data_IF_645457594867
#
_entry.id   IF_645457594867
#
_cell.length_a   1.000
_cell.length_b   1.000
_cell.length_c   1.000
_cell.angle_alpha   90.00
_cell.angle_beta   90.00
_cell.angle_gamma   90.00
#
_symmetry.space_group_name_H-M   'P 1'
#
loop_
_entity.id
_entity.type
_entity.pdbx_description
1 polymer ?
#
# COMPACT_ATOMS: atom_id res chain seq x y z
N UNK A 1 21.22 2.71 12.21
CA UNK A 1 20.79 2.26 11.33
C UNK A 1 21.77 1.52 10.77
N UNK A 2 21.20 0.24 9.72
CA UNK A 2 22.11 -0.98 9.37
C UNK A 2 22.76 -0.37 7.90
N UNK A 3 23.85 -0.86 7.57
CA UNK A 3 24.95 -0.02 6.45
C UNK A 3 24.19 -0.53 5.39
N UNK A 4 23.39 -1.58 5.14
CA UNK A 4 22.27 -1.83 4.31
C UNK A 4 21.56 -1.02 3.47
N UNK A 5 21.06 0.21 4.39
CA UNK A 5 19.93 1.17 4.46
C UNK A 5 21.03 2.26 3.63
N UNK A 6 22.20 2.38 3.80
CA UNK A 6 23.10 3.40 3.73
C UNK A 6 23.51 2.86 2.05
N UNK A 7 23.96 1.68 1.53
CA UNK A 7 24.25 0.95 0.39
C UNK A 7 23.10 1.48 -0.47
N UNK A 8 21.89 1.51 0.25
CA UNK A 8 20.36 1.44 -0.57
C UNK A 8 20.33 3.14 -0.83
N UNK A 9 20.73 3.89 -0.43
CA UNK A 9 20.80 5.57 -0.01
C UNK A 9 21.56 5.60 -1.21
N UNK A 10 22.32 4.99 -1.41
CA UNK A 10 23.62 5.47 -2.25
C UNK A 10 23.23 5.48 -3.59
N UNK A 11 22.67 3.76 -3.89
CA UNK A 11 21.30 3.62 -5.42
C UNK A 11 20.73 4.31 -5.46
N UNK A 12 19.61 4.94 -4.60
CA UNK A 12 18.43 5.79 -4.88
C UNK A 12 18.91 7.27 -4.92
N UNK A 13 20.43 7.48 -4.75
CA UNK A 13 20.76 8.82 -4.60
C UNK A 13 20.71 9.03 -6.26
N UNK A 14 21.54 8.49 -7.14
CA UNK A 14 21.79 8.52 -8.52
C UNK A 14 20.85 8.07 -9.05
N UNK A 15 19.72 7.28 -9.18
CA UNK A 15 18.40 7.69 -9.50
C UNK A 15 18.07 8.89 -9.45
N UNK A 16 17.17 9.22 -8.08
CA UNK A 16 16.20 9.90 -7.75
C UNK A 16 17.02 11.27 -7.93
N UNK A 17 18.45 11.60 -8.18
CA UNK A 17 19.12 13.33 -8.58
C UNK A 17 19.05 13.55 -9.67
N UNK A 18 19.30 12.25 -10.29
CA UNK A 18 19.69 11.90 -12.35
C UNK A 18 20.92 12.56 -12.18
N UNK A 19 21.47 12.42 -11.66
CA UNK A 19 23.14 12.72 -11.66
C UNK A 19 23.31 14.25 -11.19
N UNK A 20 22.84 15.03 -10.91
CA UNK A 20 22.87 16.38 -10.42
C UNK A 20 23.77 16.30 -9.43
N UNK A 21 23.92 15.66 -8.78
CA UNK A 21 25.15 15.04 -7.46
C UNK A 21 25.70 13.99 -7.32
N UNK A 22 26.76 13.90 -6.60
CA UNK A 22 27.49 12.53 -6.91
C UNK A 22 27.59 12.12 -5.14
N UNK A 23 27.63 10.64 -4.94
CA UNK A 23 27.45 10.29 -3.86
C UNK A 23 28.44 10.71 -2.62
N UNK A 24 29.85 10.99 -3.77
CA UNK A 24 30.71 11.54 -2.75
C UNK A 24 30.52 13.01 -1.83
N UNK A 25 29.94 13.69 -2.84
CA UNK A 25 29.42 15.14 -2.48
C UNK A 25 28.54 15.33 -1.74
N UNK A 26 27.07 13.99 -1.42
CA UNK A 26 26.04 14.52 -0.29
C UNK A 26 27.28 13.54 0.92
N UNK A 27 27.38 12.59 0.91
CA UNK A 27 28.45 12.04 2.11
C UNK A 27 29.27 13.10 2.86
N UNK A 28 30.70 13.59 2.28
CA UNK A 28 30.76 14.82 2.68
C UNK A 28 29.94 16.29 3.56
N UNK A 29 29.18 15.91 3.31
CA UNK A 29 27.96 16.99 3.88
C UNK A 29 27.47 16.84 5.19
N UNK A 30 27.67 15.47 5.08
CA UNK A 30 27.19 14.73 6.44
C UNK A 30 27.47 14.12 7.14
N UNK A 31 28.70 13.27 7.05
CA UNK A 31 30.30 13.03 7.93
C UNK A 31 31.50 13.70 7.53
N UNK A 32 32.27 14.61 8.38
CA UNK A 32 33.61 14.41 8.31
C UNK A 32 34.33 13.74 8.01
N UNK A 33 33.85 12.00 8.59
CA UNK A 33 35.34 10.81 8.19
C UNK A 33 35.02 10.73 6.77
N UNK A 34 36.13 9.67 6.33
CA UNK A 34 36.54 9.19 5.12
C UNK A 34 35.48 7.93 4.68
N UNK A 35 35.10 7.53 6.43
CA UNK A 35 35.22 6.56 6.18
C UNK A 35 34.00 5.96 5.06
N UNK A 36 33.52 4.70 4.02
CA UNK A 36 32.49 4.65 3.63
C UNK A 36 31.75 3.55 3.86
N UNK A 37 30.20 3.77 4.48
CA UNK A 37 29.24 2.94 4.41
C UNK A 37 29.56 1.16 4.70
N UNK A 38 30.05 -0.30 5.09
CA UNK A 38 29.79 -0.95 4.76
C UNK A 38 28.71 -1.52 5.27
N UNK A 39 28.12 -2.46 4.00
CA UNK A 39 26.64 -3.16 4.64
C UNK A 39 26.24 -3.43 5.73
N UNK A 40 27.58 -4.36 6.48
CA UNK A 40 27.29 -5.58 7.18
C UNK A 40 27.93 -4.52 8.72
N UNK A 41 27.73 -3.40 8.74
CA UNK A 41 28.18 -2.08 9.83
C UNK A 41 26.89 -1.48 10.18
N UNK A 42 26.60 -0.73 11.36
CA UNK A 42 25.89 -0.09 12.41
C UNK A 42 26.38 1.43 12.37
N UNK A 43 25.68 2.41 11.12
CA UNK A 43 25.73 4.14 12.00
C UNK A 43 24.62 4.50 12.14
N UNK A 44 25.26 5.87 13.15
CA UNK A 44 23.97 6.99 13.13
C UNK A 44 22.91 7.13 12.08
N UNK A 45 21.51 7.27 13.06
CA UNK A 45 20.53 6.85 12.09
C UNK A 45 20.53 8.86 11.51
N UNK A 46 20.87 9.37 12.24
CA UNK A 46 20.79 10.96 11.85
C UNK A 46 22.07 10.99 10.67
N UNK A 47 22.78 9.97 10.24
CA UNK A 47 23.37 10.02 9.29
C UNK A 47 22.61 9.81 7.53
N UNK A 48 21.97 8.60 7.70
CA UNK A 48 21.04 8.68 6.98
C UNK A 48 20.04 9.74 6.75
N UNK A 49 19.16 10.13 7.69
CA UNK A 49 18.32 11.24 7.10
C UNK A 49 18.89 12.23 7.11
N UNK A 50 20.10 12.72 7.18
CA UNK A 50 21.00 13.65 6.93
C UNK A 50 21.23 13.43 5.10
N UNK A 51 21.89 12.21 4.77
CA UNK A 51 21.84 12.25 3.56
C UNK A 51 20.55 11.77 2.79
N UNK A 52 19.59 11.66 2.90
CA UNK A 52 18.08 11.29 2.73
C UNK A 52 17.41 12.92 2.38
N UNK A 53 18.16 13.92 3.68
CA UNK A 53 17.74 15.40 3.37
C UNK A 53 18.68 15.98 2.25
N UNK A 54 19.83 15.98 2.25
CA UNK A 54 20.60 16.47 0.55
C UNK A 54 19.89 16.26 -0.58
N UNK A 55 19.33 14.88 -0.30
CA UNK A 55 18.68 14.07 -1.85
C UNK A 55 17.61 14.99 -2.01
N UNK A 56 17.04 15.13 -1.13
CA UNK A 56 15.66 15.63 -1.22
C UNK A 56 16.16 17.25 -1.74
N UNK A 57 16.86 17.97 -1.25
CA UNK A 57 17.18 19.30 -1.20
C UNK A 57 17.77 19.04 -2.82
N UNK A 58 18.30 18.37 -3.18
CA UNK A 58 18.65 18.46 -4.46
C UNK A 58 17.79 18.43 -5.72
N UNK A 59 16.31 17.45 -5.19
CA UNK A 59 15.36 17.01 -6.19
C UNK A 59 14.15 18.34 -5.85
N UNK A 60 14.66 18.93 -4.90
CA UNK A 60 13.48 19.77 -4.53
C UNK A 60 12.46 19.77 -3.57
N UNK A 61 12.17 18.76 -3.31
CA UNK A 61 11.02 17.92 -2.73
C UNK A 61 11.15 18.01 -0.78
N UNK A 62 9.77 17.97 -0.43
CA UNK A 62 10.20 17.91 0.85
C UNK A 62 10.90 16.51 1.47
N UNK A 63 11.35 16.26 2.64
CA UNK A 63 12.02 15.27 2.85
C UNK A 63 11.46 14.16 3.31
N UNK A 64 9.71 13.88 4.02
CA UNK A 64 8.40 13.46 3.98
C UNK A 64 8.37 12.57 2.68
N UNK A 65 8.03 13.18 1.45
CA UNK A 65 7.93 12.53 0.59
C UNK A 65 8.91 11.76 -0.44
N UNK A 66 10.42 12.61 -0.24
CA UNK A 66 11.68 11.37 -0.22
C UNK A 66 11.47 10.69 0.27
N UNK A 67 11.16 10.03 1.73
CA UNK A 67 11.42 9.12 2.35
C UNK A 67 10.65 8.12 2.04
N UNK A 68 8.98 8.35 1.83
CA UNK A 68 8.47 7.58 1.11
C UNK A 68 8.77 7.19 -0.47
N UNK A 69 9.08 7.82 -1.27
CA UNK A 69 9.70 7.56 -2.46
C UNK A 69 11.08 6.59 -2.34
N UNK A 70 11.78 6.68 -1.20
CA UNK A 70 12.67 6.28 -1.20
C UNK A 70 12.31 4.70 -0.53
N UNK A 71 11.45 4.33 0.12
CA UNK A 71 10.70 2.94 0.62
C UNK A 71 10.43 2.45 -0.21
N UNK A 72 9.71 3.00 -1.34
CA UNK A 72 9.26 2.67 -2.53
C UNK A 72 10.20 2.22 -3.22
N UNK A 73 10.99 2.86 -3.70
CA UNK A 73 12.87 2.11 -4.30
C UNK A 73 12.94 0.78 -3.41
N UNK A 74 13.08 0.62 -2.07
CA UNK A 74 13.97 0.28 -1.25
C UNK A 74 13.05 -1.31 -1.03
N UNK A 75 11.94 -1.74 -1.55
CA UNK A 75 11.25 -2.68 -1.22
C UNK A 75 11.26 -3.79 -2.31
N UNK A 76 11.72 -3.71 -3.65
CA UNK A 76 11.91 -5.00 -4.56
C UNK A 76 13.58 -5.45 -3.99
N UNK A 77 14.43 -4.63 -3.39
CA UNK A 77 15.20 -5.22 -3.04
C UNK A 77 15.75 -5.37 -1.45
N UNK A 78 14.50 -5.14 -0.77
CA UNK A 78 14.51 -6.31 1.13
C UNK A 78 13.74 -7.59 0.67
N UNK A 79 12.45 -7.39 -0.80
CA UNK A 79 11.66 -8.84 -0.87
C UNK A 79 13.00 -9.48 -1.06
N UNK A 80 14.24 -9.25 -1.81
CA UNK A 80 15.41 -9.99 -2.28
C UNK A 80 16.42 -10.68 -1.70
N UNK A 81 16.41 -9.71 -0.20
CA UNK A 81 17.42 -9.59 0.29
C UNK A 81 16.59 -10.55 1.49
N UNK A 82 15.83 -10.52 1.71
CA UNK A 82 14.87 -11.52 2.86
C UNK A 82 14.22 -13.01 1.99
N UNK A 83 14.63 -13.30 0.50
CA UNK A 83 14.01 -13.87 -0.06
C UNK A 83 13.69 -15.40 0.23
N UNK A 84 15.01 -16.43 0.97
CA UNK A 84 14.96 -17.34 1.77
C UNK A 84 14.11 -17.24 2.34
N UNK A 85 13.51 -16.56 2.71
CA UNK A 85 12.43 -16.60 3.89
C UNK A 85 10.91 -16.27 3.17
N UNK A 86 10.93 -15.64 2.40
CA UNK A 86 9.70 -15.65 1.25
C UNK A 86 9.14 -16.34 0.51
N UNK A 87 7.85 -17.21 1.03
CA UNK A 87 6.90 -17.79 0.10
C UNK A 87 6.99 -17.53 -1.43
N UNK A 88 6.80 -17.38 -1.82
CA UNK A 88 6.97 -17.57 -3.57
C UNK A 88 5.33 -17.50 -4.07
N UNK A 89 4.49 -17.85 -3.29
CA UNK A 89 2.71 -18.01 -3.14
C UNK A 89 2.59 -16.35 -2.62
N UNK A 90 3.43 -15.90 -1.72
CA UNK A 90 2.78 -14.51 -0.77
C UNK A 90 2.86 -13.00 -1.59
N UNK A 91 1.77 -12.09 -1.87
CA UNK A 91 1.79 -11.04 -2.40
C UNK A 91 1.72 -10.32 -1.55
N UNK A 92 1.62 -8.87 -1.74
CA UNK A 92 2.04 -7.70 -1.17
C UNK A 92 1.68 -7.64 0.67
N UNK A 93 -0.23 -8.18 0.57
CA UNK A 93 -0.53 -7.77 1.60
C UNK A 93 -0.11 -9.22 2.55
N UNK A 94 0.11 -10.38 2.15
CA UNK A 94 0.86 -11.85 2.87
C UNK A 94 2.32 -11.16 3.46
N UNK A 95 3.28 -10.55 2.55
CA UNK A 95 4.69 -10.54 2.91
C UNK A 95 5.00 -9.20 4.07
N UNK A 96 3.35 -8.69 4.02
CA UNK A 96 3.86 -7.63 5.10
C UNK A 96 2.98 -7.91 6.63
N UNK A 97 1.98 -8.81 6.32
CA UNK A 97 1.83 -9.55 7.71
C UNK A 97 2.51 -10.43 7.97
N UNK A 98 3.59 -11.27 7.45
CA UNK A 98 4.72 -11.87 7.93
C UNK A 98 6.04 -11.63 8.38
N UNK A 99 6.17 -10.04 8.28
CA UNK A 99 7.63 -9.41 8.20
C UNK A 99 7.83 -9.19 9.29
N UNK A 100 7.00 -9.10 10.39
CA UNK A 100 7.69 -9.24 11.87
C UNK A 100 8.06 -10.62 12.72
N UNK A 101 7.01 -11.67 12.35
CA UNK A 101 7.18 -13.01 12.65
C UNK A 101 8.32 -13.61 12.20
N UNK A 102 8.37 -13.44 10.96
CA UNK A 102 9.38 -14.05 9.91
C UNK A 102 11.06 -13.22 9.85
N UNK A 103 10.76 -12.34 8.79
CA UNK A 103 12.01 -11.41 8.31
C UNK A 103 12.62 -10.65 9.27
N UNK A 104 11.81 -9.86 10.25
CA UNK A 104 12.39 -9.29 11.52
C UNK A 104 13.05 -10.16 12.30
N UNK A 105 12.52 -10.95 12.83
CA UNK A 105 12.89 -12.10 13.78
C UNK A 105 14.29 -12.43 13.71
N UNK A 106 14.41 -12.94 11.85
CA UNK A 106 15.31 -13.63 11.40
C UNK A 106 16.44 -12.34 11.65
N UNK A 107 16.65 -10.84 10.59
CA UNK A 107 17.10 -10.08 11.30
C UNK A 107 17.67 -9.77 12.75
N UNK A 108 17.10 -9.68 13.70
CA UNK A 108 17.34 -9.91 15.26
C UNK A 108 18.14 -11.10 15.76
N UNK A 109 18.09 -12.55 14.85
CA UNK A 109 18.51 -13.20 15.31
C UNK A 109 19.87 -13.24 14.52
N UNK A 110 20.08 -12.63 13.22
CA UNK A 110 21.36 -12.62 12.56
C UNK A 110 22.23 -11.38 12.77
N UNK A 111 21.49 -10.34 13.63
CA UNK A 111 22.54 -9.14 14.17
C UNK A 111 21.66 -8.77 15.93
N UNK A 112 22.40 -9.09 16.67
CA UNK A 112 21.77 -8.51 18.29
C UNK A 112 21.65 -7.15 18.79
N UNK A 113 22.64 -6.52 17.68
CA UNK A 113 22.14 -4.74 17.45
C UNK A 113 21.25 -4.21 16.49
N UNK A 114 20.51 -5.50 16.03
CA UNK A 114 19.58 -4.93 14.86
C UNK A 114 18.55 -4.57 15.32
N UNK A 115 17.77 -3.16 15.40
CA UNK A 115 16.83 -2.71 15.67
C UNK A 115 15.60 -2.41 14.36
N UNK A 116 14.86 -3.14 13.84
CA UNK A 116 13.72 -3.08 13.25
C UNK A 116 12.30 -2.00 13.27
N UNK A 117 11.57 -2.00 13.48
CA UNK A 117 10.28 -1.49 13.38
C UNK A 117 9.79 -3.03 14.21
N UNK A 118 8.95 -2.07 14.83
CA UNK A 118 7.78 -3.55 15.92
C UNK A 118 6.75 -3.12 14.26
N UNK A 119 6.36 -4.31 14.19
CA UNK A 119 4.81 -4.40 13.21
C UNK A 119 3.82 -5.17 13.88
N UNK A 120 3.13 -5.02 13.94
CA UNK A 120 1.78 -5.37 14.05
C UNK A 120 0.90 -5.41 13.52
N UNK A 121 0.08 -6.90 12.63
CA UNK A 121 -1.13 -6.83 11.80
C UNK A 121 -2.47 -7.93 12.39
N UNK A 122 -3.22 -7.11 11.43
CA UNK A 122 -4.61 -8.06 11.71
C UNK A 122 -5.03 -7.88 10.52
N UNK A 123 -5.19 -9.51 9.70
CA UNK A 123 -6.19 -9.67 8.38
C UNK A 123 -7.72 -9.27 8.90
N UNK A 124 -8.44 -8.48 8.61
CA UNK A 124 -9.43 -7.98 8.47
C UNK A 124 -10.04 -9.01 7.29
N UNK A 125 -9.79 -8.84 6.12
CA UNK A 125 -10.27 -9.71 5.00
C UNK A 125 -9.21 -10.09 4.17
N UNK A 126 -9.19 -10.85 3.15
CA UNK A 126 -8.02 -11.24 2.09
C UNK A 126 -7.64 -10.02 1.63
N UNK A 127 -8.24 -8.87 1.67
CA UNK A 127 -8.05 -7.78 0.79
C UNK A 127 -8.06 -6.87 1.63
N UNK A 128 -8.06 -6.69 2.83
CA UNK A 128 -7.87 -5.75 4.26
C UNK A 128 -6.98 -6.03 4.99
N UNK A 129 -5.57 -5.37 5.34
CA UNK A 129 -4.49 -5.34 6.72
C UNK A 129 -4.37 -4.34 7.45
N UNK A 130 -4.79 -4.33 8.87
CA UNK A 130 -4.01 -3.19 9.51
C UNK A 130 -2.97 -3.66 10.20
N UNK A 131 -2.20 -2.33 9.92
CA UNK A 131 -0.94 -2.24 10.57
C UNK A 131 -0.69 -1.59 11.57
N UNK A 132 -0.24 -1.93 12.82
CA UNK A 132 0.22 -0.57 13.54
C UNK A 132 1.71 -1.01 13.74
N UNK A 133 2.48 0.74 13.50
CA UNK A 133 3.73 0.58 13.51
C UNK A 133 4.69 1.11 14.60
N UNK A 134 5.44 0.66 15.23
CA UNK A 134 5.94 1.50 16.38
C UNK A 134 7.57 1.10 16.40
N UNK A 135 8.48 2.31 16.32
CA UNK A 135 9.98 2.41 16.80
C UNK A 135 10.61 4.02 17.27
N UNK A 136 11.25 3.47 17.64
CA UNK A 136 11.81 5.11 18.41
C UNK A 136 12.56 6.17 17.14
N UNK A 137 12.67 5.44 16.49
CA UNK A 137 13.13 6.49 14.57
C UNK A 137 12.17 6.45 13.78
N UNK A 138 10.88 6.53 14.41
CA UNK A 138 9.56 7.08 13.91
C UNK A 138 9.84 6.87 12.07
N UNK A 139 9.65 6.10 11.48
CA UNK A 139 10.08 6.05 9.79
C UNK A 139 9.02 5.19 9.68
N UNK A 140 7.98 5.88 9.94
CA UNK A 140 6.39 5.28 9.83
C UNK A 140 6.30 5.72 7.91
N UNK A 141 6.77 6.73 7.10
CA UNK A 141 6.80 7.40 6.21
C UNK A 141 7.66 6.22 5.19
N UNK A 142 8.64 5.84 5.73
CA UNK A 142 9.56 4.69 4.74
C UNK A 142 9.07 3.64 5.32
N UNK A 143 8.09 3.20 5.71
CA UNK A 143 7.20 1.93 6.26
C UNK A 143 5.98 2.33 5.10
N UNK A 144 5.16 3.37 5.02
CA UNK A 144 4.55 3.37 3.94
C UNK A 144 4.70 3.32 2.69
N UNK A 145 6.32 4.00 2.33
CA UNK A 145 6.61 3.99 0.71
C UNK A 145 7.20 2.65 0.96
N UNK A 146 7.59 1.45 1.61
CA UNK A 146 7.92 0.23 1.22
C UNK A 146 6.61 -0.47 1.16
N UNK A 147 5.64 -0.31 1.99
CA UNK A 147 4.39 -1.06 0.75
C UNK A 147 4.02 -0.59 -0.14
N UNK A 148 4.27 0.74 -0.26
CA UNK A 148 3.42 0.98 -1.94
C UNK A 148 4.26 0.49 -2.71
N UNK A 149 5.62 0.20 -2.28
CA UNK A 149 7.01 -0.21 -3.32
C UNK A 149 6.52 -1.88 -3.74
N UNK A 150 5.62 -2.60 -2.35
CA UNK A 150 5.75 -4.25 -2.43
C UNK A 150 4.39 -4.00 -3.78
N UNK A 151 3.43 -3.64 -3.18
CA UNK A 151 2.46 -3.19 -4.32
C UNK A 151 2.81 -3.36 -5.81
N UNK A 152 3.34 -2.57 -6.10
CA UNK A 152 4.51 -1.92 -7.33
C UNK A 152 5.40 -3.40 -7.71
N UNK A 153 5.93 -3.84 -6.69
CA UNK A 153 6.50 -5.34 -6.88
C UNK A 153 6.08 -7.02 -7.31
N UNK A 154 4.28 -6.62 -6.86
CA UNK A 154 4.05 -7.63 -7.00
C UNK A 154 2.70 -7.30 -8.46
N UNK A 155 2.79 -6.36 -8.67
CA UNK A 155 1.89 -5.51 -9.92
C UNK A 155 0.62 -5.26 -9.44
N UNK A 156 0.21 -4.84 -7.97
CA UNK A 156 -1.01 -5.00 -6.86
C UNK A 156 -0.97 -3.25 -7.28
N UNK A 157 -2.77 -3.34 -6.91
CA UNK A 157 -2.87 -1.65 -6.72
C UNK A 157 -3.19 -1.69 -5.12
N UNK A 158 -2.72 -0.66 -4.25
CA UNK A 158 -3.48 -0.61 -2.86
C UNK A 158 -3.73 0.90 -2.36
N UNK A 159 -4.54 0.84 -1.36
CA UNK A 159 -5.00 1.97 -0.54
C UNK A 159 -4.46 2.00 0.60
N UNK A 160 -3.80 3.06 0.84
CA UNK A 160 -3.07 2.90 2.38
C UNK A 160 -3.88 4.22 3.11
N UNK A 161 -4.72 3.78 4.05
CA UNK A 161 -5.34 5.11 5.29
C UNK A 161 -4.83 5.17 6.39
N UNK A 162 -3.56 6.47 6.72
CA UNK A 162 -3.51 6.42 8.16
C UNK A 162 -4.21 7.06 9.43
N UNK A 163 -4.64 6.34 10.18
CA UNK A 163 -5.19 6.38 11.26
C UNK A 163 -4.56 7.32 11.95
N UNK A 164 -3.43 7.21 12.29
CA UNK A 164 -2.72 7.43 13.60
C UNK A 164 -1.19 7.32 13.32
N UNK A 165 -0.63 8.94 13.64
CA UNK A 165 1.15 9.21 13.21
C UNK A 165 1.48 9.55 14.28
N UNK A 166 2.85 8.78 14.77
CA UNK A 166 3.84 9.12 15.68
C UNK A 166 4.40 10.67 15.57
N UNK A 167 4.58 11.10 14.66
CA UNK A 167 4.60 12.31 13.66
C UNK A 167 3.57 13.84 14.20
N UNK A 168 2.04 13.19 14.66
CA UNK A 168 1.38 13.91 15.53
C UNK A 168 0.76 13.97 16.97
N UNK A 169 1.85 12.99 17.39
CA UNK A 169 1.86 12.46 18.88
C UNK A 169 1.50 11.51 19.42
N UNK A 170 0.47 10.77 18.61
CA UNK A 170 0.14 9.55 18.26
C UNK A 170 1.34 8.07 19.41
N UNK A 171 1.13 7.54 20.06
CA UNK A 171 1.87 6.59 20.57
C UNK A 171 2.50 5.55 19.00
N UNK A 172 1.81 5.26 18.27
CA UNK A 172 2.20 4.34 17.30
C UNK A 172 1.70 5.15 16.23
N UNK A 173 1.73 4.79 14.94
CA UNK A 173 0.81 4.90 13.13
C UNK A 173 0.35 3.51 13.27
N UNK A 174 -0.67 4.16 12.70
CA UNK A 174 -2.16 2.61 11.86
C UNK A 174 -2.42 3.03 10.72
N UNK A 175 -1.81 1.93 9.96
CA UNK A 175 -2.35 2.17 8.39
C UNK A 175 -3.21 0.33 8.41
N UNK A 176 -4.52 1.47 7.56
CA UNK A 176 -5.37 0.64 6.69
C UNK A 176 -4.78 0.22 5.74
N UNK A 177 -4.78 -1.08 5.28
CA UNK A 177 -4.43 -1.51 3.71
C UNK A 177 -5.13 -2.16 3.16
N UNK A 178 -5.67 -1.21 1.52
CA UNK A 178 -6.82 -2.23 1.29
C UNK A 178 -6.09 -2.73 -0.39
N UNK A 179 -6.36 -3.88 -0.38
CA UNK A 179 -6.00 -4.47 -1.45
C UNK A 179 -6.99 -3.95 -2.81
N UNK A 180 -6.79 -3.50 -3.37
CA UNK A 180 -8.07 -2.34 -5.14
C UNK A 180 -7.45 -3.71 -6.28
N UNK A 181 -6.40 -4.46 -6.18
CA UNK A 181 -6.76 -5.16 -7.55
C UNK A 181 -7.67 -6.31 -8.36
N UNK A 182 -8.33 -6.18 -6.61
CA UNK A 182 -9.90 -6.95 -8.13
C UNK A 182 -11.05 -5.54 -7.92
N UNK A 183 -10.51 -4.09 -7.40
CA UNK A 183 -11.72 -3.41 -7.20
C UNK A 183 -12.05 -2.93 -8.55
N UNK A 184 -13.40 -3.51 -9.34
CA UNK A 184 -13.25 -2.73 -10.57
C UNK A 184 -14.11 -1.34 -10.80
N UNK A 185 -14.39 -1.03 -9.31
CA UNK A 185 -15.01 0.86 -9.32
C UNK A 185 -14.05 2.06 -9.31
N UNK A 186 -13.77 2.12 -10.79
CA UNK A 186 -13.18 3.52 -11.22
C UNK A 186 -14.17 4.55 -10.09
N UNK A 187 -13.94 5.39 -9.46
CA UNK A 187 -14.67 6.66 -9.05
C UNK A 187 -15.15 7.40 -9.79
N UNK A 188 -14.52 7.33 -11.35
CA UNK A 188 -14.65 8.28 -12.61
C UNK A 188 -15.21 7.50 -13.67
N UNK A 189 -15.83 6.29 -13.56
CA UNK A 189 -16.45 5.70 -14.81
C UNK A 189 -18.17 5.98 -14.46
N UNK A 190 -18.69 6.64 -15.78
CA UNK A 190 -20.27 6.49 -16.00
C UNK A 190 -20.77 5.04 -15.61
N UNK A 191 -21.97 5.37 -14.73
CA UNK A 191 -22.74 4.45 -14.39
C UNK A 191 -23.20 3.68 -15.33
N UNK A 192 -22.77 1.97 -16.04
CA UNK A 192 -22.86 1.84 -17.05
C UNK A 192 -24.24 1.95 -17.01
N UNK A 193 -25.17 1.76 -18.44
CA UNK A 193 -26.53 1.59 -18.77
C UNK A 193 -26.79 0.74 -19.09
N UNK A 194 -27.92 0.13 -17.82
CA UNK A 194 -28.81 -1.20 -18.65
C UNK A 194 -29.47 -1.60 -19.81
N UNK A 195 -28.75 -1.98 -20.47
CA UNK A 195 -29.34 -2.28 -22.20
C UNK A 195 -30.49 -3.88 -22.02
N UNK A 196 -31.39 -3.06 -22.28
CA UNK A 196 -32.53 -4.18 -22.39
C UNK A 196 -32.42 -4.60 -23.76
N UNK A 197 -32.90 -5.49 -24.41
CA UNK A 197 -33.28 -6.97 -25.11
C UNK A 197 -34.56 -7.28 -25.04
N UNK A 198 -35.45 -7.14 -26.55
CA UNK A 198 -36.40 -8.45 -26.14
C UNK A 198 -35.96 -9.62 -26.74
N UNK A 199 -36.37 -10.47 -25.83
CA UNK A 199 -36.47 -12.44 -25.72
C UNK A 199 -36.50 -12.46 -26.94
N UNK A 200 -37.26 -11.90 -28.03
CA UNK A 200 -37.62 -12.74 -28.97
C UNK A 200 -37.26 -12.13 -30.60
N UNK A 201 -36.54 -10.85 -30.10
CA UNK A 201 -36.56 -10.48 -31.74
C UNK A 201 -35.03 -10.39 -31.30
N UNK A 202 -34.18 -9.78 -30.55
CA UNK A 202 -32.65 -9.88 -29.92
C UNK A 202 -32.91 -8.39 -30.11
N UNK A 203 -33.29 -7.28 -30.29
CA UNK A 203 -33.25 -6.02 -30.96
C UNK A 203 -32.95 -5.69 -29.41
N UNK A 204 -32.19 -4.25 -29.43
CA UNK A 204 -31.81 -3.40 -28.87
C UNK A 204 -33.13 -2.46 -28.07
N UNK A 205 -33.44 -2.43 -26.91
CA UNK A 205 -34.68 -1.33 -26.65
C UNK A 205 -34.28 -0.31 -26.57
N UNK A 206 -35.23 0.80 -26.97
CA UNK A 206 -34.87 1.73 -26.72
C UNK A 206 -34.28 2.33 -25.92
N UNK A 207 -33.44 3.40 -24.91
CA UNK A 207 -33.53 3.81 -23.74
C UNK A 207 -34.75 4.50 -23.23
N UNK A 208 -35.53 4.36 -22.30
CA UNK A 208 -36.51 5.31 -21.40
C UNK A 208 -35.81 5.94 -20.96
N UNK A 209 -35.90 7.33 -21.20
CA UNK A 209 -34.86 8.50 -20.22
C UNK A 209 -35.72 8.06 -19.06
N UNK A 210 -34.65 7.34 -18.17
CA UNK A 210 -35.32 7.09 -16.88
C UNK A 210 -34.84 8.12 -15.94
N UNK A 211 -35.23 9.40 -15.78
CA UNK A 211 -34.69 10.19 -14.28
C UNK A 211 -34.44 9.61 -13.06
N UNK A 212 -33.68 9.23 -13.00
CA UNK A 212 -32.89 9.07 -11.49
C UNK A 212 -32.26 9.81 -10.89
N UNK A 213 -33.76 10.75 -10.51
CA UNK A 213 -33.62 11.60 -9.27
C UNK A 213 -34.62 10.80 -8.20
N UNK A 214 -34.37 9.91 -7.74
CA UNK A 214 -34.62 9.56 -6.41
C UNK A 214 -33.42 9.64 -5.75
N UNK A 215 -33.41 10.33 -4.70
CA UNK A 215 -32.92 11.06 -3.08
C UNK A 215 -32.57 9.50 -2.40
N UNK A 216 -31.48 8.83 -2.77
CA UNK A 216 -30.81 7.51 -2.06
C UNK A 216 -31.42 7.95 -0.93
N UNK A 217 -32.37 7.38 -0.10
CA UNK A 217 -32.21 7.07 1.21
C UNK A 217 -32.61 5.80 1.89
N UNK A 218 -31.98 5.14 2.86
CA UNK A 218 -31.42 3.90 3.45
C UNK A 218 -30.76 2.45 2.58
N UNK A 219 -29.14 2.93 3.01
CA UNK A 219 -28.58 2.03 3.04
C UNK A 219 -28.21 1.12 3.25
N UNK A 220 -29.40 0.34 3.70
CA UNK A 220 -29.73 -0.92 4.37
C UNK A 220 -30.81 -2.34 4.03
N UNK A 221 -31.77 -1.58 3.33
CA UNK A 221 -32.94 -2.65 3.03
C UNK A 221 -32.45 -3.16 1.64
N UNK A 222 -33.24 -4.63 1.59
CA UNK A 222 -33.32 -5.56 1.03
C UNK A 222 -34.90 -5.24 0.12
N UNK A 223 -34.99 -5.17 -0.63
CA UNK A 223 -36.42 -4.32 -1.46
C UNK A 223 -37.05 -5.98 -1.65
N UNK A 224 -38.36 -5.80 -1.58
CA UNK A 224 -39.27 -6.79 -1.40
C UNK A 224 -39.88 -7.57 -2.91
N UNK A 225 -39.70 -6.81 -3.46
CA UNK A 225 -39.86 -6.78 -4.97
C UNK A 225 -38.82 -6.58 -5.71
N UNK A 226 -38.79 -6.96 -7.18
CA UNK A 226 -37.89 -6.08 -8.43
C UNK A 226 -38.51 -7.20 -9.46
N UNK A 227 -39.15 -5.78 -10.40
CA UNK A 227 -40.30 -5.75 -11.37
C UNK A 227 -41.18 -6.60 -10.83
N UNK A 228 -41.45 -8.06 -11.22
CA UNK A 228 -42.79 -9.00 -10.89
C UNK A 228 -42.42 -10.15 -10.09
N UNK A 229 -40.78 -9.80 -9.75
CA UNK A 229 -40.24 -11.21 -9.10
C UNK A 229 -40.54 -10.53 -7.52
N UNK A 230 -40.52 -11.78 -6.68
CA UNK A 230 -40.91 -11.50 -5.13
C UNK A 230 -39.27 -11.74 -4.89
N UNK A 231 -38.47 -11.04 -3.97
CA UNK A 231 -37.31 -11.15 -3.82
C UNK A 231 -36.72 -12.14 -2.33
N UNK A 232 -37.08 -13.18 -2.37
CA UNK A 232 -36.32 -14.01 -1.34
C UNK A 232 -35.00 -13.40 -0.14
N UNK A 233 -34.08 -13.10 -1.24
CA UNK A 233 -32.95 -12.58 -0.37
C UNK A 233 -32.10 -12.59 -1.15
N UNK A 234 -30.79 -11.52 -0.45
CA UNK A 234 -29.71 -11.44 -1.26
C UNK A 234 -28.79 -13.37 -1.43
N UNK A 235 -28.59 -12.90 -2.96
CA UNK A 235 -27.57 -13.94 -3.01
C UNK A 235 -26.27 -14.20 -3.43
N UNK A 236 -25.43 -12.72 -3.96
CA UNK A 236 -24.39 -12.32 -4.11
C UNK A 236 -24.62 -10.56 -4.09
N UNK A 237 -23.33 -9.80 -3.84
CA UNK A 237 -22.90 -8.59 -3.89
C UNK A 237 -21.77 -8.10 -4.08
N UNK A 238 -21.79 -7.11 -5.33
CA UNK A 238 -20.22 -6.79 -6.14
C UNK A 238 -20.50 -5.76 -6.95
N UNK A 239 -19.63 -5.30 -7.60
CA UNK A 239 -19.80 -3.90 -8.14
C UNK A 239 -20.82 -3.68 -9.19
N UNK A 240 -21.33 -4.89 -9.78
CA UNK A 240 -22.64 -4.69 -10.66
C UNK A 240 -23.66 -4.43 -9.32
N UNK A 241 -24.02 -4.38 -8.45
CA UNK A 241 -24.73 -4.01 -7.73
C UNK A 241 -25.28 -5.70 -6.81
N UNK A 242 -26.48 -5.78 -5.93
CA UNK A 242 -26.87 -6.78 -5.31
C UNK A 242 -27.87 -7.77 -6.17
N UNK A 243 -27.60 -8.90 -6.37
CA UNK A 243 -27.81 -9.91 -6.77
C UNK A 243 -29.09 -10.99 -5.63
N UNK A 244 -29.99 -10.72 -6.61
CA UNK A 244 -30.95 -11.22 -5.15
C UNK A 244 -31.51 -12.65 -6.07
N UNK A 245 -31.53 -13.31 -5.19
CA UNK A 245 -32.80 -14.42 -5.41
C UNK A 245 -34.14 -14.34 -5.78
N UNK A 246 -34.97 -14.43 -6.96
CA UNK A 246 -36.31 -13.87 -6.88
C UNK A 246 -37.24 -15.38 -7.19
N UNK A 247 -38.55 -15.45 -6.93
CA UNK A 247 -39.34 -16.54 -6.92
C UNK A 247 -40.16 -15.40 -8.10
N UNK A 248 -40.71 -16.00 -9.31
CA UNK A 248 -41.44 -15.80 -10.34
C UNK A 248 -43.03 -16.99 -9.74
N UNK A 249 -44.00 -15.50 -9.93
CA UNK A 249 -45.08 -16.26 -9.34
C UNK A 249 -46.33 -15.97 -10.40
N UNK A 250 -45.85 -15.98 -11.91
CA UNK A 250 -46.48 -16.18 -12.95
C UNK A 250 -47.00 -17.82 -13.08
#
# INVERSE_FOLDING_TARGET
>A
MHGIIFFYIQKFADEATSGKTTWLKLRETVTATDNRYLPNEVYPDADAIGLLQKIADTCGEPLPLLIERFGEFLAPHLVKVAGQHVDPSWQTLDLIENTESIIHTMIRAANPGAEPPVLQTVRHSPNELHLVYSSGRQLCLLAKGVTQGLARHYNETIMIEETSCMHKGDPFCCFVIQDESNETHSTKSPLSETIAFDPRSGDSLSPQKMNWHSNLSDPSGTPETIDNFLVKGVIGSGGMGRVYRGYDNR
#
